data_IF_619115633120
#
_entry.id   IF_619115633120
#
_cell.length_a   1.000
_cell.length_b   1.000
_cell.length_c   1.000
_cell.angle_alpha   90.00
_cell.angle_beta   90.00
_cell.angle_gamma   90.00
#
_symmetry.space_group_name_H-M   'P 1'
#
loop_
_entity.id
_entity.type
_entity.pdbx_description
1 polymer ?
#
# COMPACT_ATOMS: atom_id res chain seq x y z
N UNK A 1 2.23 -12.64 6.20
CA UNK A 1 2.25 -11.90 4.77
C UNK A 1 2.44 -10.51 5.64
N UNK A 2 4.03 -9.78 4.88
CA UNK A 2 4.04 -8.63 5.33
C UNK A 2 3.16 -7.75 4.24
N UNK A 3 2.73 -6.50 4.60
CA UNK A 3 1.81 -5.44 4.47
C UNK A 3 3.09 -4.91 3.65
N UNK A 4 2.63 -4.42 2.25
CA UNK A 4 3.42 -3.28 1.64
C UNK A 4 3.61 -1.82 2.35
N UNK A 5 4.90 -1.16 2.29
CA UNK A 5 5.00 -0.04 2.70
C UNK A 5 5.12 1.01 1.68
N UNK A 6 4.68 2.24 1.98
CA UNK A 6 4.50 3.54 1.07
C UNK A 6 6.07 3.46 -0.19
N UNK A 7 5.17 3.15 -1.44
CA UNK A 7 6.48 3.30 -2.55
C UNK A 7 6.77 1.68 -2.94
N UNK A 8 5.69 0.92 -2.73
CA UNK A 8 6.00 -0.18 -3.16
C UNK A 8 4.60 -1.19 -3.95
N UNK A 9 4.26 -2.39 -4.53
CA UNK A 9 3.57 -2.52 -4.96
C UNK A 9 2.61 -3.40 -4.18
N UNK A 10 1.14 -3.13 -4.11
CA UNK A 10 -0.14 -3.76 -3.65
C UNK A 10 -0.92 -4.35 -4.46
N UNK A 11 -1.58 -5.11 -3.92
CA UNK A 11 -2.61 -5.78 -4.64
C UNK A 11 -4.25 -5.08 -4.68
N UNK A 12 -4.63 -5.26 -5.72
CA UNK A 12 -5.74 -4.38 -6.32
C UNK A 12 -7.00 -4.64 -4.75
N UNK A 13 -7.29 -3.92 -4.32
CA UNK A 13 -8.21 -3.78 -2.87
C UNK A 13 -7.14 -3.80 -1.79
N UNK A 14 -5.81 -4.38 -1.74
CA UNK A 14 -5.30 -4.34 -0.83
C UNK A 14 -4.94 -3.38 0.47
N UNK A 15 -3.98 -3.37 1.54
CA UNK A 15 -3.45 -2.80 2.38
C UNK A 15 -1.66 -2.74 2.46
N UNK A 16 -1.82 -1.19 3.19
CA UNK A 16 -0.48 -1.02 3.31
C UNK A 16 0.29 -1.03 4.96
N UNK A 17 0.99 -1.22 5.45
CA UNK A 17 1.42 -1.24 6.64
C UNK A 17 1.52 0.14 7.11
N UNK A 18 1.96 1.06 6.45
CA UNK A 18 2.01 2.13 7.17
C UNK A 18 0.96 3.29 7.42
N UNK A 19 0.29 3.69 8.37
CA UNK A 19 -1.04 4.26 8.68
C UNK A 19 -0.60 5.47 8.09
N UNK A 20 -1.67 6.25 7.36
CA UNK A 20 -1.58 7.32 6.25
C UNK A 20 -0.56 6.53 5.22
N UNK A 21 -0.77 5.77 4.70
CA UNK A 21 -0.88 4.94 3.35
C UNK A 21 -1.64 4.05 3.32
N UNK A 22 -2.33 4.52 1.26
CA UNK A 22 -3.41 3.75 1.40
C UNK A 22 -2.96 3.25 -0.10
N UNK A 23 -3.48 1.75 -0.64
CA UNK A 23 -2.97 0.94 -1.79
C UNK A 23 -3.76 2.03 -2.98
N UNK A 24 -3.15 2.49 -3.28
CA UNK A 24 -3.69 3.21 -4.86
C UNK A 24 -2.81 2.42 -5.75
N UNK A 25 -3.49 1.01 -6.50
CA UNK A 25 -3.14 0.23 -7.02
C UNK A 25 -2.14 0.67 -8.57
N UNK A 26 -1.15 0.51 -9.07
CA UNK A 26 -0.71 -0.65 -8.25
C UNK A 26 0.49 -0.41 -7.19
N UNK A 27 0.35 0.57 -6.23
CA UNK A 27 1.11 0.95 -5.25
C UNK A 27 0.96 1.89 -4.34
N UNK A 28 1.44 1.53 -2.91
CA UNK A 28 1.13 2.18 -1.83
C UNK A 28 1.79 3.33 -1.77
N UNK A 29 0.26 4.41 -1.83
CA UNK A 29 0.81 5.64 -2.12
C UNK A 29 0.32 6.52 -0.54
N UNK A 30 1.19 7.27 -0.30
CA UNK A 30 0.68 8.26 0.99
C UNK A 30 -0.04 9.52 0.63
N UNK A 31 -1.50 9.17 1.07
CA UNK A 31 -2.48 10.59 0.84
C UNK A 31 -2.07 11.81 1.65
#
# INVERSE_FOLDING_TARGET
GDLPICGETCFEGGNCRIPGCTCVWPFCSKN
#
